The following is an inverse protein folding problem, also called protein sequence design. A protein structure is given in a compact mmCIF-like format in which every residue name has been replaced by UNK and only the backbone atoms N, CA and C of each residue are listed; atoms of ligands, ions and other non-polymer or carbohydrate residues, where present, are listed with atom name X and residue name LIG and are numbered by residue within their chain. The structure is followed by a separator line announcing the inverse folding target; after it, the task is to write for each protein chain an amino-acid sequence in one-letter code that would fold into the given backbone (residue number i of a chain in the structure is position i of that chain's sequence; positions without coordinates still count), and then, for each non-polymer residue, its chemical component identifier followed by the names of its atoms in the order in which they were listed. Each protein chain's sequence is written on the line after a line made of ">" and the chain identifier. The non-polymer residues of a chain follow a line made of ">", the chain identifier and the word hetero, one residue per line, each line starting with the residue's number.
data_IF_376717769991
#
_entry.id   IF_376717769991
#
_cell.length_a   1.000
_cell.length_b   1.000
_cell.length_c   1.000
_cell.angle_alpha   90.00
_cell.angle_beta   90.00
_cell.angle_gamma   90.00
#
_symmetry.space_group_name_H-M   'P 1'
#
loop_
_entity.id
_entity.type
_entity.pdbx_description
1 polymer ?
#
# COMPACT_ATOMS: atom_id res chain seq x y z
N UNK A 1 -4.52 1.36 -10.25
CA UNK A 1 -3.96 2.09 -9.13
C UNK A 1 -3.97 3.38 -8.83
N UNK A 2 -4.04 3.83 -7.91
CA UNK A 2 -4.13 5.66 -7.96
C UNK A 2 -2.79 6.08 -6.57
N UNK A 3 -1.92 6.95 -7.28
CA UNK A 3 -0.83 7.60 -6.29
C UNK A 3 -1.64 9.23 -6.24
N UNK A 4 -1.27 9.34 -4.99
CA UNK A 4 -1.91 10.90 -5.26
C UNK A 4 -0.65 11.77 -4.17
N UNK A 5 -0.10 12.69 -4.47
CA UNK A 5 0.73 13.60 -3.54
C UNK A 5 0.36 15.21 -3.61
N UNK A 6 0.47 15.23 -2.14
CA UNK A 6 -0.37 16.50 -1.64
C UNK A 6 0.74 17.21 -0.74
N UNK A 7 0.41 18.89 -0.92
CA UNK A 7 1.57 19.83 -0.47
C UNK A 7 0.61 20.90 -0.26
N UNK A 8 0.97 21.79 0.55
CA UNK A 8 0.51 23.17 0.63
C UNK A 8 1.84 24.18 -0.03
N UNK A 9 1.63 24.90 -0.49
CA UNK A 9 1.94 26.09 -1.22
C UNK A 9 2.83 27.31 -0.22
N UNK A 10 3.85 27.41 0.64
CA UNK A 10 3.96 28.40 1.23
C UNK A 10 4.35 29.59 0.39
N UNK A 11 3.89 30.94 0.18
CA UNK A 11 3.27 32.48 -0.18
C UNK A 11 4.78 33.23 0.86
N UNK A 12 6.24 32.56 0.70
CA UNK A 12 7.18 33.73 0.79
C UNK A 12 7.26 34.75 -0.07
N UNK A 13 6.90 35.71 0.88
CA UNK A 13 6.87 37.19 0.24
C UNK A 13 8.31 37.36 -0.31
N UNK A 14 9.21 36.96 -0.85
CA UNK A 14 10.21 37.16 -1.31
C UNK A 14 11.35 36.06 -1.73
N UNK A 15 10.62 34.80 -2.00
CA UNK A 15 11.81 33.97 -2.35
C UNK A 15 10.28 33.02 -2.95
N UNK A 16 10.85 32.91 -4.48
CA UNK A 16 10.19 32.18 -5.59
C UNK A 16 10.95 30.93 -5.03
N UNK A 17 10.25 29.36 -5.43
CA UNK A 17 10.80 28.28 -5.84
C UNK A 17 11.26 27.05 -4.62
N UNK A 18 10.72 27.12 -3.71
CA UNK A 18 10.59 25.93 -2.88
C UNK A 18 9.76 24.67 -3.44
N UNK A 19 8.16 25.10 -3.41
CA UNK A 19 7.20 24.47 -3.93
C UNK A 19 7.28 24.18 -5.34
N UNK A 20 7.43 24.95 -5.93
CA UNK A 20 7.85 25.33 -7.38
C UNK A 20 8.56 24.18 -8.28
N UNK A 21 9.80 24.23 -7.46
CA UNK A 21 10.48 23.16 -7.95
C UNK A 21 10.46 21.54 -7.60
N UNK A 22 10.12 21.60 -5.95
CA UNK A 22 9.35 20.08 -6.04
C UNK A 22 8.34 19.40 -6.73
N UNK A 23 7.31 20.48 -7.27
CA UNK A 23 6.27 20.30 -8.05
C UNK A 23 6.81 20.11 -9.18
N UNK A 24 7.62 20.59 -9.70
CA UNK A 24 8.71 20.03 -11.22
C UNK A 24 9.01 18.96 -11.50
N UNK A 25 9.70 18.77 -10.29
CA UNK A 25 10.61 17.11 -10.07
C UNK A 25 9.68 16.02 -10.16
N UNK A 26 8.35 16.24 -9.45
CA UNK A 26 7.77 15.40 -9.62
C UNK A 26 6.55 15.24 -10.51
N UNK A 27 6.26 15.63 -11.26
CA UNK A 27 5.17 15.96 -12.50
C UNK A 27 6.31 15.40 -13.75
N UNK A 28 7.76 15.59 -13.92
CA UNK A 28 8.31 15.14 -14.54
C UNK A 28 8.83 13.62 -14.58
N UNK A 29 8.38 13.29 -13.60
CA UNK A 29 8.32 11.26 -12.97
C UNK A 29 7.20 10.87 -14.29
N UNK A 30 7.58 9.59 -14.98
CA UNK A 30 6.74 9.08 -15.84
C UNK A 30 6.75 7.55 -15.57
N UNK A 31 6.22 6.86 -16.07
CA UNK A 31 6.49 5.51 -16.09
C UNK A 31 5.65 5.02 -17.08
N UNK A 32 5.66 3.85 -17.08
CA UNK A 32 4.79 2.43 -18.03
C UNK A 32 4.72 1.19 -17.72
N UNK A 33 3.09 1.01 -17.99
CA UNK A 33 2.90 -0.17 -17.79
C UNK A 33 2.02 -0.74 -19.05
N UNK A 34 1.90 -2.22 -19.12
CA UNK A 34 1.46 -3.03 -20.73
C UNK A 34 0.08 -3.65 -19.88
N UNK A 35 -0.93 -3.13 -20.92
CA UNK A 35 -1.87 -4.23 -20.76
C UNK A 35 -2.40 -5.37 -21.95
N UNK A 36 -2.20 -6.61 -21.68
CA UNK A 36 -1.61 -7.27 -22.52
C UNK A 36 -2.44 -8.77 -22.26
N UNK A 37 -2.38 -9.93 -23.38
CA UNK A 37 -3.45 -11.38 -22.70
C UNK A 37 -2.05 -11.90 -23.26
N UNK A 38 -2.22 -12.50 -21.68
CA UNK A 38 -1.07 -13.79 -21.71
C UNK A 38 -1.28 -15.29 -21.08
N UNK A 39 -0.96 -16.23 -21.87
CA UNK A 39 -0.89 -17.40 -20.96
C UNK A 39 -0.08 -18.06 -20.04
N UNK A 40 -1.03 -18.47 -18.81
CA UNK A 40 0.17 -18.66 -17.43
C UNK A 40 1.00 -19.58 -17.55
N UNK A 41 0.89 -21.05 -18.52
CA UNK A 41 2.11 -21.31 -19.12
C UNK A 41 3.15 -21.03 -19.74
N UNK A 42 3.01 -20.46 -21.10
CA UNK A 42 4.10 -19.42 -21.46
C UNK A 42 4.84 -18.62 -20.63
N UNK A 43 4.06 -17.47 -19.58
CA UNK A 43 4.87 -16.97 -18.60
C UNK A 43 6.24 -18.26 -17.73
N UNK A 44 5.44 -19.20 -17.49
CA UNK A 44 6.58 -20.19 -16.19
C UNK A 44 7.28 -20.80 -16.53
N UNK A 45 7.42 -21.35 -18.45
CA UNK A 45 8.32 -21.41 -19.18
C UNK A 45 8.97 -20.52 -19.29
N UNK A 46 9.16 -19.16 -19.35
CA UNK A 46 9.83 -17.90 -19.72
C UNK A 46 10.65 -17.66 -17.97
N UNK A 47 9.80 -18.30 -17.03
CA UNK A 47 10.31 -17.83 -15.46
C UNK A 47 11.41 -17.52 -15.36
N UNK A 48 12.75 -18.37 -16.05
CA UNK A 48 13.97 -18.46 -16.23
C UNK A 48 14.19 -17.09 -16.64
N UNK A 49 14.02 -16.06 -17.30
CA UNK A 49 14.14 -14.76 -17.49
C UNK A 49 13.61 -13.61 -17.24
N UNK A 50 12.23 -13.77 -16.41
CA UNK A 50 11.94 -12.91 -15.84
C UNK A 50 11.77 -12.72 -14.24
N UNK A 51 12.79 -13.68 -13.51
CA UNK A 51 13.19 -13.47 -12.11
C UNK A 51 14.99 -14.15 -12.33
N UNK A 52 15.69 -13.17 -11.87
CA UNK A 52 16.72 -13.27 -11.82
C UNK A 52 17.22 -14.08 -10.71
N UNK A 53 18.43 -15.45 -10.80
CA UNK A 53 18.25 -16.66 -10.24
C UNK A 53 19.23 -15.90 -8.57
N UNK A 54 19.74 -15.10 -8.68
CA UNK A 54 20.80 -14.71 -7.84
C UNK A 54 20.29 -13.63 -6.89
N UNK A 55 19.37 -12.77 -7.38
CA UNK A 55 19.14 -11.85 -6.57
C UNK A 55 17.75 -12.01 -5.89
N UNK A 56 16.94 -13.40 -5.68
CA UNK A 56 15.24 -13.64 -5.52
C UNK A 56 14.56 -12.56 -5.68
N UNK A 57 14.84 -11.42 -6.79
CA UNK A 57 13.75 -10.11 -7.46
C UNK A 57 13.51 -10.67 -8.82
N UNK A 58 12.48 -10.29 -8.82
CA UNK A 58 11.56 -10.39 -10.42
C UNK A 58 11.83 -8.53 -10.81
N UNK A 59 12.00 -8.83 -12.07
CA UNK A 59 12.18 -7.60 -12.68
C UNK A 59 10.85 -7.08 -13.47
N UNK A 60 9.96 -8.08 -13.14
CA UNK A 60 8.38 -7.83 -13.34
C UNK A 60 7.66 -8.01 -11.98
N UNK A 61 6.86 -6.91 -12.52
CA UNK A 61 5.21 -7.11 -11.56
C UNK A 61 4.10 -7.19 -12.52
N UNK A 62 2.98 -8.02 -12.15
CA UNK A 62 1.97 -8.43 -12.83
C UNK A 62 0.82 -8.67 -12.38
N UNK A 63 -0.71 -8.66 -12.78
CA UNK A 63 -1.72 -8.85 -12.14
C UNK A 63 -2.54 -9.17 -13.37
N UNK A 64 -3.81 -10.03 -12.63
CA UNK A 64 -5.09 -10.42 -13.53
C UNK A 64 -6.22 -8.68 -13.86
N UNK A 65 -5.77 -8.54 -14.87
CA UNK A 65 -6.77 -7.29 -15.24
C UNK A 65 -8.25 -7.73 -15.50
N UNK A 66 -8.63 -7.26 -14.56
CA UNK A 66 -11.03 -7.13 -14.71
C UNK A 66 -11.10 -8.65 -14.55
N UNK A 67 -11.25 -9.24 -13.17
CA UNK A 67 -12.10 -10.70 -13.52
C UNK A 67 -13.45 -10.58 -13.99
N UNK A 68 -14.06 -11.17 -14.89
CA UNK A 68 -15.36 -11.39 -15.42
C UNK A 68 -16.48 -11.01 -14.50
N UNK A 69 -16.24 -11.84 -13.55
CA UNK A 69 -17.22 -11.94 -12.33
C UNK A 69 -16.47 -11.89 -11.06
N UNK A 70 -16.92 -11.32 -9.82
CA UNK A 70 -16.06 -11.24 -8.45
C UNK A 70 -15.68 -12.68 -7.93
N UNK A 71 -16.28 -13.95 -8.93
CA UNK A 71 -15.50 -15.48 -8.40
C UNK A 71 -14.86 -15.66 -9.12
N UNK A 72 -14.41 -15.34 -9.75
CA UNK A 72 -13.19 -15.66 -10.81
C UNK A 72 -12.07 -15.69 -9.85
N UNK A 73 -11.13 -16.85 -10.59
CA UNK A 73 -9.68 -16.82 -10.02
C UNK A 73 -8.82 -15.84 -10.80
N UNK A 74 -8.22 -15.17 -9.58
CA UNK A 74 -7.14 -14.35 -10.10
C UNK A 74 -5.79 -14.27 -9.71
N UNK A 75 -4.83 -14.03 -10.51
CA UNK A 75 -3.53 -14.07 -9.81
C UNK A 75 -2.68 -12.62 -10.27
N UNK A 76 -1.31 -12.68 -9.22
CA UNK A 76 -0.71 -11.87 -9.41
C UNK A 76 1.50 -12.61 -9.57
N UNK A 77 2.32 -11.94 -10.06
CA UNK A 77 3.63 -12.11 -9.89
C UNK A 77 3.51 -10.89 -8.89
N UNK A 78 4.48 -11.06 -8.02
CA UNK A 78 5.20 -10.29 -7.10
C UNK A 78 6.66 -9.77 -7.63
N UNK A 79 7.68 -9.07 -7.12
CA UNK A 79 8.68 -8.49 -7.13
C UNK A 79 9.53 -9.55 -6.40
N UNK A 80 9.59 -10.55 -6.05
CA UNK A 80 10.37 -11.40 -5.61
C UNK A 80 10.10 -12.50 -6.27
N UNK A 81 9.51 -12.76 -7.42
CA UNK A 81 9.15 -14.10 -8.91
C UNK A 81 8.48 -14.30 -7.78
N UNK A 82 7.16 -14.17 -7.15
CA UNK A 82 6.28 -15.42 -6.70
C UNK A 82 4.94 -15.30 -7.01
N UNK A 83 4.43 -16.22 -8.10
CA UNK A 83 3.39 -16.25 -8.38
C UNK A 83 2.00 -16.30 -7.52
N UNK A 84 1.40 -15.82 -7.23
CA UNK A 84 0.58 -15.85 -5.94
C UNK A 84 -1.08 -16.02 -6.89
N UNK A 85 -1.61 -17.42 -6.71
CA UNK A 85 -2.84 -17.43 -7.58
C UNK A 85 -4.17 -17.61 -6.32
N UNK A 86 -5.37 -16.92 -6.28
CA UNK A 86 -6.04 -16.66 -5.83
C UNK A 86 -7.53 -17.46 -6.68
N UNK A 87 -8.13 -18.32 -5.65
CA UNK A 87 -8.69 -19.58 -6.86
C UNK A 87 -10.18 -20.30 -5.91
N UNK A 88 -10.60 -20.11 -6.51
CA UNK A 88 -12.30 -21.07 -6.80
C UNK A 88 -12.26 -22.62 -5.78
N UNK A 89 -13.13 -22.73 -5.63
CA UNK A 89 -12.81 -24.38 -4.66
C UNK A 89 -12.44 -25.17 -5.90
N UNK A 90 -13.42 -25.11 -6.85
CA UNK A 90 -13.27 -26.10 -8.22
C UNK A 90 -12.47 -25.95 -8.83
N UNK A 91 -11.57 -24.53 -9.05
CA UNK A 91 -10.51 -24.74 -9.86
C UNK A 91 -9.63 -25.13 -8.87
N UNK A 92 -9.22 -24.73 -7.49
CA UNK A 92 -7.73 -25.67 -6.30
C UNK A 92 -8.07 -26.83 -6.73
N UNK A 93 -9.38 -27.49 -6.66
CA UNK A 93 -9.33 -29.29 -6.36
C UNK A 93 -8.62 -29.66 -7.99
N UNK A 94 -9.11 -28.76 -9.05
CA UNK A 94 -8.71 -29.15 -9.89
C UNK A 94 -7.63 -29.27 -10.70
N UNK A 95 -6.60 -28.05 -10.29
CA UNK A 95 -5.31 -27.89 -10.72
C UNK A 95 -4.69 -28.44 -9.48
N UNK A 96 -5.41 -29.24 -8.71
CA UNK A 96 -4.32 -30.44 -7.40
C UNK A 96 -2.94 -29.59 -7.28
N UNK A 97 -3.06 -28.21 -7.09
CA UNK A 97 -1.81 -27.39 -6.58
C UNK A 97 -2.40 -27.64 -4.92
N UNK A 98 -1.13 -27.82 -4.52
CA UNK A 98 -0.32 -27.16 -2.73
C UNK A 98 -1.08 -25.71 -2.55
N UNK A 99 -2.24 -25.37 -1.70
CA UNK A 99 -2.13 -23.64 -1.05
C UNK A 99 -2.86 -24.37 -0.38
N UNK A 100 -3.51 -23.04 0.37
CA UNK A 100 -4.20 -23.00 1.96
C UNK A 100 -5.53 -22.17 1.69
N UNK A 101 -6.54 -22.79 2.48
CA UNK A 101 -7.82 -21.58 2.76
C UNK A 101 -7.59 -20.90 2.90
N UNK A 102 -8.52 -19.74 2.53
CA UNK A 102 -8.16 -18.49 3.02
C UNK A 102 -8.73 -18.38 4.42
N UNK A 103 -8.46 -17.54 5.31
CA UNK A 103 -8.76 -17.81 6.89
C UNK A 103 -10.63 -16.30 6.95
N UNK A 104 -10.95 -15.93 5.56
CA UNK A 104 -11.86 -15.20 6.12
C UNK A 104 -13.24 -16.04 6.65
N UNK A 105 -14.26 -15.66 7.46
CA UNK A 105 -15.56 -16.12 7.84
C UNK A 105 -16.71 -15.82 6.40
N UNK A 106 -16.83 -17.41 6.28
CA UNK A 106 -18.00 -16.86 4.65
C UNK A 106 -17.75 -16.92 3.49
N UNK A 107 -16.31 -16.96 3.38
CA UNK A 107 -15.50 -17.19 2.40
C UNK A 107 -15.28 -18.49 1.42
N UNK A 108 -15.34 -18.85 0.35
CA UNK A 108 -14.50 -19.66 -0.15
C UNK A 108 -13.58 -19.56 -0.80
N UNK A 109 -12.26 -20.16 -0.89
CA UNK A 109 -11.05 -19.77 -2.07
C UNK A 109 -10.06 -19.99 -1.38
N UNK A 110 -9.12 -20.45 -2.04
CA UNK A 110 -7.56 -21.20 -1.44
C UNK A 110 -6.82 -20.09 -2.33
N UNK A 111 -5.32 -19.76 -1.88
CA UNK A 111 -4.65 -19.27 -1.96
C UNK A 111 -3.25 -20.19 -2.31
N UNK A 112 -2.57 -19.89 -3.61
CA UNK A 112 -1.56 -20.85 -4.16
C UNK A 112 0.04 -20.16 -4.26
N UNK A 113 0.86 -20.05 -3.51
CA UNK A 113 1.35 -19.35 -3.94
C UNK A 113 2.98 -20.27 -4.35
N UNK A 114 3.42 -19.99 -5.53
CA UNK A 114 3.98 -20.70 -6.42
C UNK A 114 5.74 -19.46 -6.72
N UNK A 115 6.62 -20.06 -6.11
CA UNK A 115 8.32 -19.63 -6.58
C UNK A 115 8.46 -19.68 -7.75
N UNK A 116 8.65 -18.72 -8.82
CA UNK A 116 8.99 -18.92 -9.91
C UNK A 116 10.37 -19.21 -10.22
N UNK A 117 11.59 -18.83 -9.19
CA UNK A 117 12.43 -19.18 -9.03
C UNK A 117 13.23 -20.40 -9.55
N UNK A 118 13.94 -20.70 -10.45
CA UNK A 118 14.92 -22.67 -10.66
C UNK A 118 15.14 -23.31 -8.99
N UNK A 119 15.48 -22.32 -8.23
CA UNK A 119 16.04 -23.12 -6.90
C UNK A 119 15.12 -23.23 -6.03
N UNK A 120 13.69 -22.52 -5.80
CA UNK A 120 12.87 -22.84 -4.96
C UNK A 120 12.24 -23.96 -4.68
N UNK A 121 11.90 -24.75 -5.42
CA UNK A 121 11.24 -25.56 -5.80
C UNK A 121 11.84 -26.73 -6.66
N UNK A 122 11.50 -28.06 -6.34
CA UNK A 122 11.98 -29.48 -6.92
C UNK A 122 11.91 -29.40 -8.29
N UNK A 123 12.73 -30.16 -9.30
CA UNK A 123 12.48 -31.26 -10.78
C UNK A 123 10.75 -31.09 -10.55
N UNK A 124 10.13 -31.85 -10.11
CA UNK A 124 8.92 -33.02 -9.81
C UNK A 124 8.12 -31.88 -9.64
N UNK A 125 8.02 -30.61 -8.75
CA UNK A 125 6.99 -30.09 -8.30
C UNK A 125 7.00 -29.16 -9.19
N UNK A 126 8.18 -28.28 -9.91
CA UNK A 126 8.03 -27.81 -11.27
C UNK A 126 7.28 -28.53 -12.43
N UNK A 127 7.47 -29.24 -12.82
CA UNK A 127 6.59 -30.11 -14.00
C UNK A 127 5.15 -30.12 -13.13
N UNK A 128 5.17 -30.50 -12.14
CA UNK A 128 3.62 -30.61 -11.87
C UNK A 128 3.00 -29.51 -11.84
N UNK A 129 3.22 -28.17 -11.29
CA UNK A 129 2.98 -26.23 -11.11
C UNK A 129 2.75 -26.13 -13.26
N UNK A 130 3.77 -26.97 -13.97
CA UNK A 130 4.12 -26.20 -15.14
C UNK A 130 2.54 -27.07 -16.06
N UNK A 131 2.32 -28.25 -15.86
CA UNK A 131 1.60 -29.13 -16.06
C UNK A 131 -0.07 -28.77 -15.92
N UNK A 132 0.29 -28.04 -14.60
CA UNK A 132 -1.24 -28.01 -13.87
C UNK A 132 -1.62 -26.31 -14.67
N UNK A 133 -0.76 -25.58 -14.98
CA UNK A 133 -1.31 -24.11 -15.24
C UNK A 133 -1.09 -24.48 -16.96
N UNK A 134 -0.42 -25.19 -17.37
CA UNK A 134 -1.17 -25.38 -18.87
C UNK A 134 -2.18 -26.21 -18.96
N UNK A 135 -3.11 -26.98 -18.57
CA UNK A 135 -3.71 -27.45 -18.19
C UNK A 135 -5.35 -25.97 -18.12
N UNK A 136 -4.71 -25.79 -16.98
CA UNK A 136 -5.93 -24.41 -16.62
C UNK A 136 -5.78 -23.69 -17.51
N UNK A 137 -5.01 -23.43 -18.94
CA UNK A 137 -5.21 -22.14 -19.94
C UNK A 137 -5.69 -23.28 -20.83
N UNK A 138 -5.49 -24.29 -21.08
CA UNK A 138 -6.61 -24.99 -21.51
C UNK A 138 -7.59 -25.14 -21.83
N UNK A 139 -8.29 -24.88 -20.30
CA UNK A 139 -9.52 -25.10 -20.00
C UNK A 139 -9.85 -24.08 -20.19
N UNK A 140 -9.42 -22.78 -19.92
CA UNK A 140 -10.11 -21.39 -20.30
C UNK A 140 -10.25 -21.06 -21.31
N UNK A 141 -9.27 -21.81 -22.62
CA UNK A 141 -9.77 -21.12 -24.21
C UNK A 141 -9.37 -20.34 -24.23
N UNK A 142 -9.43 -19.29 -23.38
CA UNK A 142 -8.49 -17.61 -23.67
C UNK A 142 -7.22 -17.25 -23.09
N UNK A 143 -6.78 -16.64 -23.19
CA UNK A 143 -5.38 -15.79 -22.20
C UNK A 143 -5.94 -15.21 -21.26
N UNK A 144 -4.93 -14.28 -20.50
CA UNK A 144 -5.28 -13.56 -19.40
C UNK A 144 -5.40 -12.84 -19.53
N UNK A 145 -5.75 -11.98 -19.14
CA UNK A 145 -6.19 -9.83 -19.70
C UNK A 145 -5.16 -9.94 -18.29
N UNK A 146 -4.03 -9.21 -18.53
CA UNK A 146 -3.43 -8.58 -17.28
C UNK A 146 -2.77 -7.29 -17.48
N UNK A 147 -2.49 -6.35 -16.47
CA UNK A 147 -1.41 -5.56 -16.15
C UNK A 147 0.04 -5.82 -15.93
N UNK A 148 0.85 -5.90 -16.42
CA UNK A 148 1.98 -5.95 -15.77
C UNK A 148 2.82 -4.41 -16.09
N UNK A 149 4.47 -4.27 -15.50
CA UNK A 149 5.63 -3.35 -15.72
C UNK A 149 7.02 -3.84 -14.98
N UNK A 150 7.74 -3.82 -16.05
CA UNK A 150 8.98 -3.99 -15.34
C UNK A 150 9.63 -2.68 -14.38
N UNK A 151 11.05 -3.64 -14.20
CA UNK A 151 11.47 -2.45 -13.02
C UNK A 151 12.04 -1.18 -13.55
N UNK A 152 12.09 -0.98 -14.90
CA UNK A 152 12.62 -0.24 -15.92
C UNK A 152 11.70 0.01 -17.15
N UNK A 153 11.80 0.92 -18.30
CA UNK A 153 10.94 1.36 -19.31
C UNK A 153 11.32 0.01 -20.05
N UNK A 154 13.00 -0.36 -20.24
CA UNK A 154 13.37 -1.08 -20.99
C UNK A 154 13.12 -2.45 -20.57
N UNK A 155 12.86 -3.08 -19.37
CA UNK A 155 12.84 -4.20 -19.30
C UNK A 155 10.75 -4.31 -19.34
N UNK A 156 10.41 -3.78 -19.16
CA UNK A 156 9.04 -3.39 -19.45
C UNK A 156 8.51 -3.99 -21.29
N UNK A 157 9.70 -2.75 -22.23
CA UNK A 157 9.52 -2.94 -23.40
C UNK A 157 9.90 -4.37 -24.10
N UNK A 158 10.96 -4.61 -23.54
CA UNK A 158 11.44 -6.27 -24.09
C UNK A 158 10.74 -7.50 -23.57
N UNK A 159 9.86 -7.25 -22.37
CA UNK A 159 8.67 -8.48 -22.23
C UNK A 159 7.66 -8.16 -23.07
N UNK A 160 7.41 -6.95 -23.68
CA UNK A 160 6.37 -6.90 -24.56
C UNK A 160 6.48 -6.91 -26.04
N UNK A 161 7.99 -6.84 -26.14
CA UNK A 161 8.51 -7.74 -27.55
C UNK A 161 8.25 -9.20 -27.39
N UNK A 162 8.37 -9.50 -26.46
CA UNK A 162 8.32 -10.82 -26.47
C UNK A 162 6.82 -11.46 -26.38
N UNK A 163 6.27 -11.22 -25.50
CA UNK A 163 5.04 -11.25 -25.42
C UNK A 163 3.90 -10.60 -26.38
N UNK A 164 4.21 -10.08 -27.78
CA UNK A 164 3.72 -9.36 -28.60
C UNK A 164 2.44 -10.21 -29.39
N UNK A 165 1.61 -10.38 -28.38
CA UNK A 165 0.45 -10.14 -28.46
C UNK A 165 -0.74 -8.87 -29.27
N UNK A 166 -1.58 -9.10 -30.39
CA UNK A 166 -1.81 -8.42 -31.22
C UNK A 166 -2.73 -6.59 -30.21
N UNK A 167 -2.92 -7.45 -29.10
CA UNK A 167 -4.17 -6.78 -28.14
C UNK A 167 -2.94 -6.41 -27.16
N UNK A 168 -2.12 -6.21 -26.58
CA UNK A 168 -0.72 -5.82 -26.01
C UNK A 168 -0.65 -4.54 -26.32
N UNK A 169 -1.03 -3.39 -25.31
CA UNK A 169 -0.99 -1.90 -25.54
C UNK A 169 -0.56 -1.21 -24.34
N UNK A 170 1.01 -0.61 -24.63
CA UNK A 170 1.80 -0.02 -24.05
C UNK A 170 1.23 1.51 -23.50
N UNK A 171 0.96 1.70 -21.91
CA UNK A 171 0.54 2.36 -21.41
C UNK A 171 1.31 4.02 -21.14
N UNK A 172 1.45 5.06 -21.39
CA UNK A 172 2.68 5.74 -20.35
C UNK A 172 1.15 6.61 -19.14
N UNK A 173 1.97 6.43 -17.79
CA UNK A 173 1.51 6.98 -16.66
C UNK A 173 1.77 8.73 -16.75
N UNK A 174 1.40 9.41 -16.72
CA UNK A 174 1.92 10.93 -16.42
C UNK A 174 1.01 11.43 -15.13
N UNK A 175 2.15 12.77 -14.44
CA UNK A 175 1.56 13.34 -13.36
C UNK A 175 0.62 14.25 -13.87
N UNK A 176 -0.56 14.01 -13.49
CA UNK A 176 -1.59 15.69 -13.59
C UNK A 176 -2.21 16.28 -12.37
N UNK A 177 -1.09 17.72 -12.50
CA UNK A 177 -0.96 18.49 -11.71
C UNK A 177 -2.26 19.12 -11.47
N UNK A 178 -3.06 19.76 -10.13
CA UNK A 178 -4.03 20.90 -9.92
C UNK A 178 -3.24 21.41 -8.61
N UNK A 179 -3.40 22.98 -8.51
CA UNK A 179 -3.36 23.75 -7.47
C UNK A 179 -5.19 23.97 -7.16
N UNK A 180 -4.98 24.03 -5.91
CA UNK A 180 -6.44 24.43 -4.86
C UNK A 180 -6.44 25.54 -4.36
N UNK A 181 -6.75 26.50 -4.70
CA UNK A 181 -6.52 28.27 -3.67
C UNK A 181 -7.33 28.39 -2.71
N UNK A 182 -6.85 29.14 -1.56
CA UNK A 182 -7.77 29.36 -0.45
C UNK A 182 -8.72 28.20 0.22
N UNK A 183 -7.88 27.18 0.71
CA UNK A 183 -8.06 26.03 1.11
C UNK A 183 -7.44 26.33 2.86
N UNK A 184 -8.41 25.62 3.60
CA UNK A 184 -7.84 25.65 4.90
C UNK A 184 -6.61 24.79 4.87
N UNK A 185 -5.66 24.95 5.39
CA UNK A 185 -4.09 23.84 5.73
C UNK A 185 -4.30 23.91 7.20
N UNK A 186 -4.30 22.28 7.58
CA UNK A 186 -3.68 22.47 9.14
C UNK A 186 -2.21 22.67 9.14
N UNK A 187 -1.72 23.23 10.31
CA UNK A 187 -0.34 23.04 10.96
C UNK A 187 0.24 21.59 11.53
N UNK A 188 0.75 21.06 10.68
CA UNK A 188 0.88 19.49 11.12
C UNK A 188 2.26 19.80 11.79
N UNK A 189 1.98 19.01 13.26
CA UNK A 189 2.79 18.68 14.24
C UNK A 189 3.30 17.13 14.49
N UNK A 190 3.67 16.26 13.86
CA UNK A 190 3.79 15.04 14.12
C UNK A 190 4.49 14.58 15.18
N UNK A 191 4.28 13.58 16.03
CA UNK A 191 4.68 13.48 17.72
C UNK A 191 4.65 11.60 17.37
N UNK A 192 5.16 10.97 18.26
CA UNK A 192 4.99 9.58 18.22
C UNK A 192 4.16 9.43 19.23
N UNK A 193 2.72 8.37 18.83
CA UNK A 193 1.60 7.90 19.45
C UNK A 193 2.09 7.63 21.39
N UNK A 194 1.62 8.36 21.95
CA UNK A 194 1.59 7.81 23.19
C UNK A 194 1.62 6.41 23.69
N UNK A 195 2.55 5.71 24.27
CA UNK A 195 2.50 4.21 24.91
C UNK A 195 2.33 4.14 25.83
N UNK A 196 1.53 3.67 26.84
CA UNK A 196 1.66 2.72 28.13
C UNK A 196 3.18 1.60 28.24
N UNK A 197 4.04 2.49 28.64
CA UNK A 197 5.21 2.03 28.92
C UNK A 197 4.81 0.83 29.93
N UNK A 198 4.36 -0.50 29.59
CA UNK A 198 3.84 -1.37 30.05
C UNK A 198 4.29 -3.04 30.03
N UNK A 199 3.57 -3.31 28.31
CA UNK A 199 3.14 -4.65 27.81
C UNK A 199 4.46 -5.48 27.60
N UNK A 200 5.62 -5.31 27.56
CA UNK A 200 6.68 -5.48 27.73
C UNK A 200 6.81 -6.75 28.24
N UNK A 201 5.80 -7.83 29.02
CA UNK A 201 6.15 -9.34 29.30
C UNK A 201 7.23 -9.90 28.22
N UNK A 202 8.31 -9.95 28.44
CA UNK A 202 9.15 -11.01 27.84
C UNK A 202 8.76 -12.09 28.46
N UNK A 203 8.32 -12.85 27.34
CA UNK A 203 7.99 -14.31 27.36
C UNK A 203 10.08 -15.28 27.99
N UNK A 204 10.14 -14.51 29.12
CA UNK A 204 11.28 -15.34 29.56
C UNK A 204 10.27 -16.21 30.51
N UNK A 205 10.69 -17.53 29.75
CA UNK A 205 10.38 -18.99 30.25
C UNK A 205 11.43 -19.49 31.14
N UNK A 206 11.41 -18.78 32.55
CA UNK A 206 12.57 -18.98 33.75
C UNK A 206 11.96 -20.16 34.46
N UNK A 207 12.39 -21.21 34.48
CA UNK A 207 12.10 -21.98 35.25
C UNK A 207 13.01 -22.08 36.69
N UNK A 208 12.65 -21.45 37.86
CA UNK A 208 13.38 -21.97 38.97
C UNK A 208 12.53 -21.37 40.29
N UNK A 209 11.86 -22.47 40.95
CA UNK A 209 11.70 -22.80 41.86
C UNK A 209 12.13 -22.18 42.88
N UNK A 210 11.42 -20.86 43.91
CA UNK A 210 11.76 -20.35 45.38
C UNK A 210 10.94 -20.14 45.88
N UNK A 211 10.03 -20.84 46.97
CA UNK A 211 9.33 -19.95 48.01
C UNK A 211 9.85 -19.54 49.29
N UNK A 212 9.77 -18.29 48.87
CA UNK A 212 10.11 -17.16 49.97
C UNK A 212 8.51 -16.07 50.36
N UNK A 213 8.17 -16.67 51.65
CA UNK A 213 6.94 -16.13 51.97
C UNK A 213 7.24 -14.79 52.58
N UNK A 214 6.84 -13.40 51.95
CA UNK A 214 7.03 -12.23 53.08
C UNK A 214 5.83 -11.66 52.37
N UNK A 215 5.01 -11.19 53.56
CA UNK A 215 3.87 -11.01 53.60
C UNK A 215 3.88 -9.16 54.23
N UNK A 216 3.48 -8.39 53.85
CA UNK A 216 3.88 -6.74 54.20
C UNK A 216 3.54 -5.74 53.12
N UNK A 217 2.63 -4.96 53.09
CA UNK A 217 2.58 -3.09 52.72
C UNK A 217 2.79 -3.61 51.00
N UNK A 218 1.75 -3.62 50.38
CA UNK A 218 1.28 -3.07 49.22
C UNK A 218 0.46 -1.86 48.54
N UNK A 219 -0.32 -1.72 49.14
CA UNK A 219 -1.79 -0.95 49.04
C UNK A 219 -1.66 0.86 48.91
N UNK A 220 -0.23 1.22 48.97
CA UNK A 220 -0.38 2.47 48.36
C UNK A 220 0.40 2.93 47.62
N UNK A 221 0.64 1.54 46.26
CA UNK A 221 1.03 1.89 44.94
C UNK A 221 0.09 1.68 43.87
N UNK A 222 -0.94 1.25 44.26
CA UNK A 222 -1.93 0.71 43.57
C UNK A 222 -2.81 2.17 43.13
N UNK A 223 -2.80 3.11 43.76
CA UNK A 223 -3.71 4.49 43.40
C UNK A 223 -2.98 5.39 42.50
N UNK A 224 -1.56 5.48 42.55
CA UNK A 224 -0.78 6.88 41.43
C UNK A 224 -0.63 5.94 40.14
N UNK A 225 -0.73 4.67 40.68
CA UNK A 225 -0.55 3.93 39.10
C UNK A 225 -1.53 3.71 38.16
N UNK A 226 -3.18 4.03 38.88
CA UNK A 226 -4.17 4.00 38.03
C UNK A 226 -4.50 6.08 37.80
N UNK A 227 -3.83 6.63 38.19
CA UNK A 227 -3.90 8.15 37.78
C UNK A 227 -2.88 8.41 36.34
N UNK A 228 -1.78 7.70 36.67
CA UNK A 228 -1.08 7.74 34.91
C UNK A 228 -1.82 7.12 34.22
N UNK A 229 -1.97 5.97 34.32
CA UNK A 229 -2.66 4.96 33.17
C UNK A 229 -3.82 5.64 32.50
N UNK A 230 -4.80 6.40 33.43
CA UNK A 230 -5.72 7.26 32.60
C UNK A 230 -4.96 7.92 31.56
N UNK A 231 -4.74 9.16 31.96
CA UNK A 231 -3.63 10.33 31.75
C UNK A 231 -2.80 10.14 30.55
N UNK A 232 -2.46 8.85 30.25
CA UNK A 232 -1.87 8.43 29.24
C UNK A 232 -2.78 7.80 28.19
N UNK A 233 -3.79 7.56 28.30
CA UNK A 233 -4.80 6.77 27.50
C UNK A 233 -5.45 8.04 27.25
N UNK A 234 -6.21 9.13 27.51
CA UNK A 234 -6.56 10.43 27.14
C UNK A 234 -5.35 11.01 26.26
N UNK A 235 -4.02 11.20 26.95
CA UNK A 235 -3.28 11.58 25.41
C UNK A 235 -3.47 10.77 24.20
N UNK A 236 -3.73 9.30 24.43
CA UNK A 236 -3.27 8.30 22.79
C UNK A 236 -4.80 8.55 22.09
N UNK A 237 -5.80 9.02 23.09
CA UNK A 237 -6.97 8.88 22.39
C UNK A 237 -7.27 10.82 21.50
N UNK A 238 -6.57 11.65 22.36
CA UNK A 238 -6.35 13.35 21.31
C UNK A 238 -5.26 12.31 20.66
N UNK A 239 -4.52 12.11 20.40
CA UNK A 239 -3.55 11.65 19.55
C UNK A 239 -3.82 10.97 18.07
N UNK A 240 -4.74 10.21 18.16
CA UNK A 240 -5.36 9.34 17.71
C UNK A 240 -6.68 10.23 16.93
N UNK A 241 -7.47 11.32 17.76
CA UNK A 241 -8.15 12.06 17.06
C UNK A 241 -7.95 12.97 16.24
N UNK A 242 -6.72 13.19 16.63
CA UNK A 242 -5.62 14.59 15.95
C UNK A 242 -5.01 13.93 14.59
N UNK A 243 -4.76 12.78 14.81
CA UNK A 243 -4.29 11.74 13.51
C UNK A 243 -5.72 11.60 12.46
N UNK A 244 -6.36 11.20 13.08
CA UNK A 244 -7.87 10.87 12.08
C UNK A 244 -8.13 12.14 11.41
N UNK A 245 -8.05 13.39 11.93
CA UNK A 245 -8.42 14.43 11.58
C UNK A 245 -7.77 15.33 10.37
N UNK A 246 -6.23 14.54 10.25
CA UNK A 246 -5.32 14.82 9.16
C UNK A 246 -5.44 14.29 8.31
N UNK A 247 -5.73 12.95 8.34
CA UNK A 247 -5.93 11.96 7.57
C UNK A 247 -7.23 12.11 6.79
N UNK A 248 -8.21 12.50 7.13
CA UNK A 248 -9.25 13.07 6.54
C UNK A 248 -9.34 13.82 5.96
N UNK A 249 -8.82 15.21 6.69
CA UNK A 249 -8.43 16.35 5.92
C UNK A 249 -7.77 15.99 4.49
N UNK A 250 -6.08 15.18 4.44
CA UNK A 250 -5.64 14.59 3.33
C UNK A 250 -6.91 14.18 2.46
N UNK A 251 -7.60 13.34 2.54
CA UNK A 251 -8.20 12.31 1.85
C UNK A 251 -9.71 13.33 1.01
N UNK A 252 -9.90 14.57 1.88
CA UNK A 252 -10.89 15.89 1.32
C UNK A 252 -10.05 16.20 0.30
N UNK A 253 -8.96 16.68 0.51
CA UNK A 253 -7.93 17.49 -0.19
C UNK A 253 -7.69 16.47 -1.18
N UNK A 254 -7.25 15.31 -1.34
CA UNK A 254 -6.97 14.58 -2.94
C UNK A 254 -8.06 14.29 -3.25
N UNK A 255 -10.02 14.75 -3.36
CA UNK A 255 -11.14 14.83 -3.55
C UNK A 255 -10.84 15.91 -4.25
N UNK A 256 -10.37 17.42 -3.70
CA UNK A 256 -11.19 18.40 -3.75
C UNK A 256 -12.06 18.70 -3.45
N UNK A 257 -12.39 18.61 -1.99
CA UNK A 257 -13.90 19.13 -1.53
C UNK A 257 -14.28 20.32 -1.36
N UNK A 258 -14.89 20.90 -2.00
CA UNK A 258 -15.56 21.97 -1.62
C UNK A 258 -15.46 22.27 0.29
N UNK A 259 -15.79 21.62 1.11
CA UNK A 259 -15.73 21.65 2.54
C UNK A 259 -14.17 22.48 2.94
N UNK A 260 -13.27 21.90 2.07
CA UNK A 260 -11.96 22.39 2.76
C UNK A 260 -12.04 24.21 2.02
N UNK A 261 -12.45 24.93 1.84
CA UNK A 261 -12.19 26.17 0.37
C UNK A 261 -12.54 27.21 2.19
N UNK A 262 -11.58 28.33 1.87
CA UNK A 262 -12.19 29.48 3.05
C UNK A 262 -12.92 30.23 2.82
N UNK A 263 -13.79 30.05 1.35
CA UNK A 263 -15.33 30.79 1.61
C UNK A 263 -16.64 29.86 1.57
N UNK A 264 -16.42 28.58 1.41
CA UNK A 264 -17.29 27.62 1.95
C UNK A 264 -18.46 27.99 3.16
N UNK A 265 -19.94 28.08 3.11
CA UNK A 265 -20.33 28.53 4.18
C UNK A 265 -21.10 26.86 4.19
N UNK A 266 -21.37 25.91 4.96
CA UNK A 266 -21.73 24.64 5.05
C UNK A 266 -23.10 24.92 5.65
N UNK A 267 -24.32 24.70 5.22
CA UNK A 267 -25.68 24.44 5.99
C UNK A 267 -25.54 24.12 7.20
N UNK A 268 -25.27 24.19 8.66
CA UNK A 268 -25.01 23.43 9.99
C UNK A 268 -25.44 22.21 9.81
N UNK A 269 -26.84 22.41 9.40
CA UNK A 269 -28.16 21.27 9.34
C UNK A 269 -27.66 19.91 8.40
N UNK A 270 -26.77 20.28 7.18
CA UNK A 270 -26.62 19.03 6.20
C UNK A 270 -25.07 18.89 6.05
N UNK A 271 -23.97 19.48 6.82
CA UNK A 271 -22.62 18.66 6.40
C UNK A 271 -21.95 18.86 8.04
N UNK A 272 -21.41 18.18 8.57
CA UNK A 272 -21.17 17.74 9.89
C UNK A 272 -19.50 17.63 10.21
N UNK A 273 -18.71 18.25 8.77
CA UNK A 273 -17.21 18.09 8.53
C UNK A 273 -16.86 19.90 9.06
N UNK A 274 -16.20 19.60 9.98
CA UNK A 274 -15.81 20.91 11.09
C UNK A 274 -14.12 21.35 10.48
N UNK A 275 -13.55 21.75 9.15
CA UNK A 275 -12.48 21.55 9.10
C UNK A 275 -11.37 22.12 10.36
N UNK A 276 -9.95 21.60 10.32
CA UNK A 276 -9.27 21.76 11.45
C UNK A 276 -9.15 23.25 12.54
N UNK A 277 -9.57 23.29 13.37
CA UNK A 277 -9.57 24.89 14.15
C UNK A 277 -8.86 25.74 13.45
N UNK A 278 -9.57 26.97 13.63
CA UNK A 278 -8.57 28.30 13.28
C UNK A 278 -7.35 28.61 13.39
N UNK A 279 -7.43 27.73 15.38
CA UNK A 279 -6.49 28.06 15.80
C UNK A 279 -4.93 27.59 15.73
N UNK A 280 -4.91 26.41 14.74
CA UNK A 280 -3.94 25.83 14.06
C UNK A 280 -4.40 25.41 12.31
N UNK A 281 -4.97 25.93 11.64
CA UNK A 281 -4.90 25.63 10.36
C UNK A 281 -4.68 27.68 9.72
N UNK A 282 -4.07 27.62 8.32
CA UNK A 282 -4.00 28.78 7.87
C UNK A 282 -4.32 28.88 6.69
N UNK A 283 -4.99 29.92 5.80
CA UNK A 283 -5.33 29.88 4.38
C UNK A 283 -4.35 30.12 3.67
N UNK A 284 -4.38 28.92 2.73
CA UNK A 284 -3.35 28.73 1.72
C UNK A 284 -3.59 27.87 0.28
N UNK A 285 -3.00 27.69 -0.25
CA UNK A 285 -2.57 26.84 -2.05
C UNK A 285 -2.31 25.81 -1.66
N UNK A 286 -3.19 24.43 -2.00
CA UNK A 286 -2.49 22.99 -2.14
C UNK A 286 -2.37 22.59 -3.68
N UNK A 287 -0.94 22.09 -3.82
CA UNK A 287 -0.50 21.26 -4.77
C UNK A 287 -1.38 20.38 -4.99
N UNK A 288 -1.79 19.34 -5.69
CA UNK A 288 -2.28 17.86 -5.52
C UNK A 288 -1.91 17.07 -7.12
N UNK A 289 -1.24 16.47 -7.25
CA UNK A 289 -0.56 15.26 -8.01
C UNK A 289 -0.86 14.33 -8.04
N UNK A 290 -1.65 13.43 -9.62
CA UNK A 290 -1.61 12.27 -9.19
C UNK A 290 -1.46 11.68 -10.40
N UNK A 291 -1.02 10.27 -10.37
CA UNK A 291 -0.98 9.17 -11.46
C UNK A 291 -1.67 8.43 -11.49
N UNK A 292 -2.35 7.77 -12.23
CA UNK A 292 -3.55 6.74 -12.45
C UNK A 292 -2.68 5.53 -13.82
N UNK A 293 -3.36 4.54 -13.29
CA UNK A 293 -2.50 3.46 -13.73
C UNK A 293 -2.32 1.98 -13.03
N UNK A 294 -1.01 1.23 -13.43
CA UNK A 294 -0.39 0.33 -12.55
C UNK A 294 0.74 0.69 -12.80
N UNK A 295 1.49 1.23 -11.36
CA UNK A 295 2.41 1.82 -11.02
C UNK A 295 3.15 0.48 -10.24
N UNK A 296 4.69 0.37 -11.06
CA UNK A 296 4.98 -0.67 -10.33
C UNK A 296 5.79 0.21 -8.71
N UNK A 297 6.31 -0.92 -8.22
CA UNK A 297 7.10 -0.50 -6.93
C UNK A 297 8.04 0.22 -6.80
N UNK A 298 9.40 0.23 -8.68
CA UNK A 298 9.81 1.06 -8.46
C UNK A 298 9.89 2.44 -8.08
N UNK A 299 8.88 2.93 -9.37
CA UNK A 299 8.80 3.77 -9.74
C UNK A 299 7.90 4.48 -8.46
N UNK A 300 7.16 3.91 -7.38
CA UNK A 300 6.47 4.54 -6.31
C UNK A 300 7.62 4.64 -5.31
N UNK A 301 8.62 4.12 -5.07
CA UNK A 301 9.97 4.28 -4.76
C UNK A 301 10.46 5.73 -5.01
N UNK A 302 10.66 5.73 -6.39
CA UNK A 302 10.84 7.26 -7.17
C UNK A 302 10.37 8.22 -6.29
N UNK A 303 9.08 8.19 -6.43
CA UNK A 303 7.70 9.30 -5.74
C UNK A 303 8.43 9.22 -4.33
N UNK A 304 8.55 8.10 -3.43
CA UNK A 304 9.10 8.48 -2.21
C UNK A 304 10.28 9.05 -2.04
N UNK A 305 11.28 8.65 -2.51
CA UNK A 305 12.51 9.35 -2.61
C UNK A 305 12.96 10.67 -3.10
N UNK A 306 12.21 11.27 -4.04
CA UNK A 306 11.90 12.40 -4.40
C UNK A 306 11.29 13.63 -3.27
N UNK A 307 10.51 13.07 -2.54
CA UNK A 307 9.95 13.67 -1.82
C UNK A 307 10.86 13.75 -0.50
N UNK A 308 11.43 12.78 0.29
CA UNK A 308 12.31 12.11 1.06
C UNK A 308 13.45 13.43 0.88
N UNK A 309 14.25 13.23 -0.42
CA UNK A 309 15.32 14.26 -0.32
C UNK A 309 14.94 15.40 -0.46
N UNK A 310 13.80 15.89 -1.15
CA UNK A 310 13.37 17.79 -1.09
C UNK A 310 13.90 18.33 0.19
N UNK A 311 14.57 19.45 -0.05
CA UNK A 311 15.32 20.55 0.84
C UNK A 311 14.39 21.44 1.46
N UNK A 312 14.12 22.35 0.56
CA UNK A 312 12.63 23.10 0.67
C UNK A 312 11.81 22.48 1.02
N UNK A 313 11.27 21.69 2.18
CA UNK A 313 10.04 21.21 1.90
C UNK A 313 8.68 22.40 2.08
N UNK A 314 7.60 22.15 1.84
CA UNK A 314 6.49 22.62 2.22
C UNK A 314 6.42 22.08 3.51
N UNK A 315 5.40 22.72 4.88
CA UNK A 315 5.08 22.52 6.14
C UNK A 315 4.51 21.06 6.56
N UNK A 316 4.27 20.01 5.21
CA UNK A 316 3.94 18.52 5.21
C UNK A 316 3.64 18.13 4.02
N UNK A 317 4.08 16.82 3.29
CA UNK A 317 3.76 16.14 2.04
C UNK A 317 2.65 14.90 2.69
N UNK A 318 1.82 14.64 1.92
CA UNK A 318 0.79 13.38 1.98
C UNK A 318 1.13 12.42 0.66
N UNK A 319 1.67 11.61 0.69
CA UNK A 319 1.67 11.00 -0.10
C UNK A 319 0.60 9.51 0.07
N UNK A 320 -0.66 9.41 -0.93
CA UNK A 320 -1.79 8.71 -0.68
C UNK A 320 -1.62 7.83 -1.86
N UNK A 321 -1.72 6.27 -1.86
CA UNK A 321 -1.60 5.27 -2.23
C UNK A 321 -2.98 4.47 -2.61
N UNK A 322 -3.33 4.09 -3.61
CA UNK A 322 -5.10 3.34 -3.53
C UNK A 322 -4.26 1.77 -4.11
N UNK A 323 -4.91 0.90 -3.45
CA UNK A 323 -4.33 -0.01 -3.94
C UNK A 323 -4.87 -0.77 -4.92
N UNK A 324 -5.18 -1.90 -6.04
CA UNK A 324 -5.79 -2.22 -6.96
C UNK A 324 -6.93 -3.53 -6.47
N UNK A 325 -8.42 -3.26 -6.46
CA UNK A 325 -9.15 -4.09 -5.45
C UNK A 325 -8.91 -5.64 -5.98
N UNK A 326 -8.39 -5.93 -7.32
CA UNK A 326 -8.25 -7.23 -7.98
C UNK A 326 -6.90 -7.99 -7.25
N UNK A 327 -5.69 -7.18 -6.68
CA UNK A 327 -4.78 -7.76 -6.32
C UNK A 327 -4.96 -8.49 -4.96
N UNK A 328 -4.61 -10.04 -5.41
CA UNK A 328 -3.83 -11.49 -4.74
C UNK A 328 -3.33 -10.83 -2.97
N UNK A 329 -2.48 -9.92 -3.29
CA UNK A 329 -1.12 -9.65 -2.68
C UNK A 329 -0.98 -8.09 -2.16
N UNK A 330 -1.61 -7.58 -1.37
CA UNK A 330 -1.23 -5.86 -1.00
C UNK A 330 0.15 -5.28 -0.18
N UNK A 331 0.48 -6.97 0.19
CA UNK A 331 1.85 -6.47 1.18
C UNK A 331 2.70 -7.68 0.70
N UNK A 332 4.03 -7.05 0.66
CA UNK A 332 5.50 -7.89 0.47
C UNK A 332 5.92 -7.67 1.61
N UNK A 333 6.17 -9.10 2.73
CA UNK A 333 6.86 -8.77 4.00
C UNK A 333 8.36 -8.71 3.28
N UNK A 334 9.17 -8.40 4.58
CA UNK A 334 10.79 -8.45 4.11
C UNK A 334 10.98 -9.20 3.74
N UNK A 335 12.39 -9.22 3.48
CA UNK A 335 12.88 -10.50 2.05
C UNK A 335 13.18 -11.47 2.82
N UNK A 336 13.00 -12.13 4.23
CA UNK A 336 13.61 -13.18 4.99
C UNK A 336 11.72 -14.46 5.28
N UNK A 337 10.70 -13.24 4.59
CA UNK A 337 9.25 -13.66 4.71
C UNK A 337 8.76 -14.33 3.29
N UNK A 338 8.35 -15.44 3.04
CA UNK A 338 8.23 -15.70 1.80
C UNK A 338 6.58 -15.46 1.88
N UNK A 339 6.24 -15.54 3.20
CA UNK A 339 4.80 -16.16 3.57
C UNK A 339 4.06 -14.27 3.55
N UNK A 340 3.60 -14.24 2.52
CA UNK A 340 2.71 -12.94 1.96
C UNK A 340 0.99 -13.30 3.21
N UNK A 341 0.50 -12.14 3.92
CA UNK A 341 -1.20 -11.98 4.67
C UNK A 341 -1.48 -12.30 3.41
N UNK A 342 -2.49 -13.00 3.63
CA UNK A 342 -3.95 -13.20 2.96
C UNK A 342 -4.96 -12.43 2.49
N UNK A 343 -4.63 -12.22 1.58
CA UNK A 343 -5.93 -10.67 1.17
C UNK A 343 -7.30 -11.42 -0.13
N UNK A 344 -8.19 -11.03 0.89
CA UNK A 344 -9.77 -11.48 -0.78
C UNK A 344 -9.46 -10.55 -1.72
N UNK A 345 -9.11 -11.00 -2.81
CA UNK A 345 -9.33 -9.68 -3.86
C UNK A 345 -10.76 -9.39 -4.06
N UNK A 346 -11.41 -8.44 -4.12
CA UNK A 346 -13.10 -8.01 -4.51
C UNK A 346 -13.20 -6.63 -5.20
N UNK A 347 -14.24 -6.70 -5.66
CA UNK A 347 -14.43 -5.45 -6.83
C UNK A 347 -14.63 -3.83 -5.74
N UNK A 348 -15.07 -3.89 -4.77
CA UNK A 348 -15.11 -3.29 -3.79
C UNK A 348 -13.74 -2.87 -2.54
N UNK A 349 -12.63 -3.51 -3.08
CA UNK A 349 -11.85 -3.52 -2.28
C UNK A 349 -11.20 -2.08 -2.61
N UNK A 350 -11.25 -1.28 -1.28
CA UNK A 350 -10.68 0.64 -0.72
C UNK A 350 -9.29 -0.06 -0.02
N UNK A 351 -8.61 -0.78 -0.59
CA UNK A 351 -7.23 -0.72 1.00
C UNK A 351 -6.39 0.15 0.24
N UNK A 352 -6.06 0.95 1.05
CA UNK A 352 -5.32 2.32 1.03
C UNK A 352 -4.28 2.47 2.03
N UNK A 353 -3.28 3.25 1.54
CA UNK A 353 -2.06 3.57 2.54
C UNK A 353 -1.38 5.18 2.25
N UNK A 354 -1.75 5.98 3.46
CA UNK A 354 -1.32 7.28 3.18
C UNK A 354 0.07 7.39 4.26
N UNK A 355 1.37 7.52 3.92
CA UNK A 355 2.41 8.57 4.07
C UNK A 355 2.37 10.25 4.57
N UNK A 356 2.38 10.64 5.73
CA UNK A 356 2.68 12.06 5.59
C UNK A 356 4.34 12.21 6.05
N UNK A 357 4.65 13.29 5.48
CA UNK A 357 6.17 13.67 5.87
C UNK A 357 6.28 14.83 6.33
N UNK A 358 6.33 15.46 7.40
CA UNK A 358 6.65 16.89 8.11
C UNK A 358 7.99 17.19 8.37
N UNK A 359 8.30 18.27 8.78
CA UNK A 359 9.27 19.15 9.64
C UNK A 359 10.57 19.14 8.70
N UNK A 360 11.42 19.73 9.17
CA UNK A 360 12.63 20.09 8.37
C UNK A 360 13.72 19.92 8.01
N UNK A 361 14.78 19.86 7.03
CA UNK A 361 15.40 18.30 6.28
C UNK A 361 16.47 17.64 7.11
N UNK A 362 16.78 18.27 8.26
CA UNK A 362 17.55 17.51 9.22
C UNK A 362 16.59 16.79 10.34
N UNK A 363 15.65 16.92 10.54
CA UNK A 363 14.46 16.59 11.75
C UNK A 363 13.21 16.24 10.85
N UNK A 364 12.85 14.98 9.74
CA UNK A 364 11.98 14.56 9.32
C UNK A 364 11.18 13.91 10.02
N UNK A 365 9.66 13.77 10.28
CA UNK A 365 8.78 12.97 11.22
C UNK A 365 8.26 12.66 10.20
N UNK A 366 7.71 11.49 10.17
CA UNK A 366 6.85 10.28 9.67
C UNK A 366 5.57 9.78 10.38
N UNK A 367 4.38 9.74 9.71
CA UNK A 367 3.76 8.97 10.09
C UNK A 367 2.97 7.91 8.77
N UNK A 368 2.66 7.26 8.83
CA UNK A 368 1.74 5.96 8.01
C UNK A 368 0.75 5.34 8.09
N UNK A 369 0.12 5.49 8.02
CA UNK A 369 -1.58 5.12 8.23
C UNK A 369 -2.14 4.44 6.78
N UNK A 370 -2.83 3.18 7.28
CA UNK A 370 -3.02 2.16 6.18
C UNK A 370 -4.53 1.98 6.47
N UNK A 371 -5.27 2.02 5.28
CA UNK A 371 -6.51 2.08 5.44
C UNK A 371 -6.90 0.40 4.45
N UNK A 372 -7.40 -0.87 5.49
CA UNK A 372 -7.10 -2.09 5.43
C UNK A 372 -8.78 -2.85 5.19
N UNK A 373 -9.46 -3.38 4.42
CA UNK A 373 -10.55 -3.79 4.70
C UNK A 373 -10.36 -5.26 5.55
N UNK A 374 -12.31 -5.67 6.04
CA UNK A 374 -11.67 -6.98 6.78
C UNK A 374 -11.66 -8.02 6.22
N UNK A 375 -11.51 -7.96 4.94
CA UNK A 375 -10.65 -9.32 4.19
C UNK A 375 -9.32 -9.60 3.86
N UNK A 376 -8.72 -8.61 4.26
CA UNK A 376 -7.57 -8.64 4.44
C UNK A 376 -6.28 -9.06 5.92
N UNK A 377 -5.72 -10.20 5.72
CA UNK A 377 -5.19 -11.13 6.89
C UNK A 377 -4.18 -10.07 8.15
N UNK A 378 -3.97 -8.73 7.30
CA UNK A 378 -3.36 -7.71 8.33
C UNK A 378 -4.16 -6.79 9.09
N UNK A 379 -5.58 -7.15 8.63
CA UNK A 379 -6.58 -6.01 10.00
C UNK A 379 -6.61 -7.25 10.78
N UNK A 380 -6.86 -6.96 12.34
CA UNK A 380 -6.51 -7.10 13.56
C UNK A 380 -5.34 -7.03 14.39
#
# INVERSE_FOLDING_TARGET
>A
MQLDVLFPVQRQNNSEGGGDALQTVLCALETTYVKARIELAKLVEQAGTVVQPLELKSTLTMLTHSPHDAADDVWCLDPRGVLTLHLGVESYQTLGLTGTKVPFKGQDGHVVSLPLQPSATSVRNRQKRDAALKAWDARRGEPWDVLYCGSNASTTAAFASFNAHPASDIRVVKCVARTERGVWVPRVELSARPSTRGSGKGAGKGTGTDKGKGKGSHAQNDAEKGEEEEDIEAEAEDWDADMHALFEWVGMAGLGAQRLQAHDRPNPHVALYTPPSPSTAVVGDVVHLRWRGFLGPVFVQSVVDTVLSATNNPPFIALTAHALPVSSVSYIPDANNLKTPARMPRADGDDTWCLIVAGESNSKRWCLAESVGGLDARWG
#
